data_IF_878031881376
#
_entry.id   IF_878031881376
#
_cell.length_a   1.000
_cell.length_b   1.000
_cell.length_c   1.000
_cell.angle_alpha   90.00
_cell.angle_beta   90.00
_cell.angle_gamma   90.00
#
_symmetry.space_group_name_H-M   'P 1'
#
loop_
_entity.id
_entity.type
_entity.pdbx_description
1 polymer ?
#
# COMPACT_ATOMS: atom_id res chain seq x y z
N UNK A 1 -18.67 28.52 -5.29
CA UNK A 1 -17.58 27.63 -5.42
C UNK A 1 -16.89 27.85 -6.97
N UNK A 2 -15.93 28.14 -7.35
CA UNK A 2 -15.51 27.94 -8.89
C UNK A 2 -14.68 26.48 -8.59
N UNK A 3 -15.09 25.65 -9.85
CA UNK A 3 -14.04 24.50 -10.13
C UNK A 3 -12.66 24.46 -10.45
N UNK A 4 -12.48 25.75 -10.81
CA UNK A 4 -11.08 26.05 -11.25
C UNK A 4 -10.22 26.16 -9.89
N UNK A 5 -10.57 26.31 -8.71
CA UNK A 5 -9.78 26.25 -6.91
C UNK A 5 -9.62 24.89 -7.19
N UNK A 6 -9.81 23.69 -7.48
CA UNK A 6 -9.50 22.31 -7.79
C UNK A 6 -8.49 22.21 -8.71
N UNK A 7 -8.25 22.40 -9.55
CA UNK A 7 -7.24 22.32 -10.97
C UNK A 7 -6.38 22.07 -10.14
N UNK A 8 -5.21 22.91 -9.10
CA UNK A 8 -4.25 22.77 -8.54
C UNK A 8 -4.07 21.88 -7.74
N UNK A 9 -5.25 20.81 -7.04
CA UNK A 9 -5.07 20.00 -6.55
C UNK A 9 -4.90 18.75 -6.98
N UNK A 10 -5.99 18.75 -8.36
CA UNK A 10 -5.53 17.89 -9.03
C UNK A 10 -4.75 17.55 -9.83
N UNK A 11 -3.97 18.47 -9.75
CA UNK A 11 -2.38 18.71 -11.01
C UNK A 11 -1.16 17.96 -9.63
N UNK A 12 -1.76 18.60 -8.86
CA UNK A 12 -1.12 17.62 -7.59
C UNK A 12 -0.93 16.39 -7.30
N UNK A 13 -1.90 15.69 -7.11
CA UNK A 13 -2.86 14.09 -7.18
C UNK A 13 -1.74 13.89 -8.38
N UNK A 14 -1.79 14.34 -9.87
CA UNK A 14 -1.13 13.85 -10.94
C UNK A 14 0.30 13.51 -10.59
N UNK A 15 0.45 14.53 -10.08
CA UNK A 15 2.39 14.48 -10.12
C UNK A 15 2.77 14.00 -8.84
N UNK A 16 1.75 13.97 -7.57
CA UNK A 16 2.44 12.86 -6.57
C UNK A 16 2.50 11.26 -6.95
N UNK A 17 1.58 11.11 -7.58
CA UNK A 17 1.37 9.59 -8.23
C UNK A 17 2.97 9.46 -9.04
N UNK A 18 2.72 10.49 -10.03
CA UNK A 18 3.76 9.90 -10.96
C UNK A 18 5.22 10.32 -10.44
N UNK A 19 5.05 10.70 -9.39
CA UNK A 19 7.04 10.76 -8.41
C UNK A 19 6.61 9.53 -7.61
N UNK A 20 5.40 8.44 -7.39
CA UNK A 20 5.23 7.50 -6.69
C UNK A 20 5.72 6.07 -7.97
N UNK A 21 4.92 6.66 -9.24
CA UNK A 21 5.05 5.23 -9.88
C UNK A 21 6.22 5.24 -10.98
N UNK A 22 7.09 6.59 -11.63
CA UNK A 22 8.02 6.70 -12.36
C UNK A 22 9.10 6.05 -12.11
N UNK A 23 9.89 6.24 -10.40
CA UNK A 23 11.14 5.69 -10.39
C UNK A 23 10.79 3.96 -10.03
N UNK A 24 9.62 3.42 -9.85
CA UNK A 24 9.60 1.75 -9.34
C UNK A 24 9.58 1.56 -10.90
N UNK A 25 8.76 2.03 -11.97
CA UNK A 25 8.85 1.34 -13.37
C UNK A 25 10.33 1.87 -13.98
N UNK A 26 11.00 3.14 -13.69
CA UNK A 26 12.31 3.20 -13.91
C UNK A 26 13.17 1.61 -13.48
N UNK A 27 13.01 1.59 -11.87
CA UNK A 27 13.56 0.30 -11.47
C UNK A 27 13.68 -1.21 -12.09
N UNK A 28 12.36 -1.25 -12.18
CA UNK A 28 11.98 -2.33 -13.03
C UNK A 28 12.40 -2.66 -14.67
N UNK A 29 12.98 -1.69 -15.61
CA UNK A 29 13.28 -1.65 -16.37
C UNK A 29 14.83 -1.21 -16.72
N UNK A 30 15.16 -0.09 -15.51
CA UNK A 30 16.84 -0.88 -15.80
C UNK A 30 17.88 -1.63 -14.81
N UNK A 31 17.10 -2.06 -13.91
CA UNK A 31 17.66 -3.43 -12.90
C UNK A 31 18.08 -4.60 -13.66
N UNK A 32 18.83 -5.14 -13.30
CA UNK A 32 19.26 -6.49 -13.88
C UNK A 32 18.04 -7.93 -13.17
N UNK A 33 17.11 -8.03 -13.96
CA UNK A 33 15.68 -9.24 -13.70
C UNK A 33 16.73 -10.54 -13.57
N UNK A 34 16.76 -11.01 -12.73
CA UNK A 34 17.43 -12.08 -12.57
C UNK A 34 16.49 -13.04 -11.49
N UNK A 35 15.38 -13.54 -11.73
CA UNK A 35 14.07 -14.20 -10.94
C UNK A 35 14.58 -16.20 -10.86
N UNK A 36 14.28 -16.55 -9.22
CA UNK A 36 14.72 -18.23 -9.24
C UNK A 36 13.56 -18.00 -8.20
N UNK A 37 13.22 -19.55 -8.05
CA UNK A 37 12.55 -20.02 -6.68
C UNK A 37 12.85 -19.60 -5.57
N UNK A 38 14.36 -19.71 -5.45
CA UNK A 38 14.47 -19.08 -3.96
C UNK A 38 14.00 -17.15 -3.65
N UNK A 39 14.61 -16.45 -4.47
CA UNK A 39 14.23 -15.32 -4.23
C UNK A 39 13.09 -14.97 -4.57
N UNK A 40 12.50 -15.72 -4.78
CA UNK A 40 10.87 -15.54 -5.13
C UNK A 40 9.84 -16.48 -3.87
N UNK A 41 10.25 -16.90 -2.99
CA UNK A 41 9.68 -17.09 -1.89
C UNK A 41 9.49 -16.79 -0.71
N UNK A 42 9.22 -16.90 0.05
CA UNK A 42 8.46 -15.91 1.24
C UNK A 42 9.79 -15.98 2.34
N UNK A 43 10.22 -14.96 2.84
CA UNK A 43 11.23 -14.68 4.08
C UNK A 43 10.76 -15.62 5.02
N UNK A 44 11.52 -16.73 5.55
CA UNK A 44 11.01 -17.29 6.77
C UNK A 44 12.63 -17.77 6.83
N UNK A 45 14.08 -17.24 7.30
CA UNK A 45 15.09 -17.01 7.61
C UNK A 45 15.81 -18.26 6.70
N UNK A 46 15.60 -18.94 5.20
CA UNK A 46 16.01 -19.72 5.14
C UNK A 46 15.52 -21.36 5.42
N UNK A 47 13.74 -21.61 5.82
CA UNK A 47 13.12 -22.05 5.74
C UNK A 47 11.91 -22.27 5.07
N UNK A 48 10.91 -23.47 4.84
CA UNK A 48 9.98 -23.19 4.25
C UNK A 48 8.95 -22.53 4.97
N UNK A 49 8.21 -22.20 4.19
CA UNK A 49 6.89 -21.13 5.16
C UNK A 49 5.94 -21.77 6.06
N UNK A 50 6.28 -21.64 7.17
CA UNK A 50 5.38 -22.48 7.90
C UNK A 50 3.71 -21.98 8.50
N UNK A 51 3.07 -22.77 8.28
CA UNK A 51 1.63 -22.22 8.83
C UNK A 51 0.74 -21.85 7.72
N UNK A 52 -0.63 -21.97 7.46
CA UNK A 52 -1.30 -21.44 6.78
C UNK A 52 -1.70 -19.95 6.90
N UNK A 53 -1.26 -19.00 6.17
CA UNK A 53 -1.30 -17.48 6.36
C UNK A 53 -2.33 -17.09 6.73
N UNK A 54 -3.80 -17.90 6.37
CA UNK A 54 -5.02 -18.11 6.78
C UNK A 54 -5.98 -17.66 8.51
N UNK A 55 -4.91 -17.30 9.47
CA UNK A 55 -5.04 -17.24 10.59
C UNK A 55 -5.57 -16.16 11.41
N UNK A 56 -6.86 -16.20 11.91
CA UNK A 56 -7.10 -15.24 12.51
C UNK A 56 -6.78 -14.02 13.43
N UNK A 57 -6.97 -12.68 12.41
CA UNK A 57 -6.37 -11.55 13.25
C UNK A 57 -6.87 -11.05 14.44
N UNK A 58 -6.53 -10.27 15.20
CA UNK A 58 -6.89 -10.16 16.41
C UNK A 58 -8.45 -9.18 16.30
N UNK A 59 -9.60 -9.25 17.14
CA UNK A 59 -10.58 -8.48 17.08
C UNK A 59 -10.49 -7.06 17.43
N UNK A 60 -9.31 -6.67 17.90
CA UNK A 60 -8.99 -5.08 18.63
C UNK A 60 -8.53 -4.23 17.54
N UNK A 61 -8.26 -4.83 16.60
CA UNK A 61 -8.21 -4.41 14.89
C UNK A 61 -9.30 -3.41 14.40
N UNK A 62 -10.57 -4.52 14.71
CA UNK A 62 -11.51 -4.20 14.34
C UNK A 62 -12.36 -3.35 15.29
N UNK A 63 -12.32 -3.15 16.55
CA UNK A 63 -12.80 -2.13 17.40
C UNK A 63 -11.94 -1.16 17.32
N UNK A 64 -10.78 -1.09 17.05
CA UNK A 64 -10.32 0.74 16.29
C UNK A 64 -10.72 0.89 15.73
N UNK A 65 -10.90 0.31 14.41
CA UNK A 65 -11.53 0.71 13.21
C UNK A 65 -12.95 0.80 13.10
N UNK A 66 -13.67 0.61 13.67
CA UNK A 66 -15.15 0.83 14.02
C UNK A 66 -15.39 2.06 14.87
N UNK A 67 -14.40 2.26 15.94
CA UNK A 67 -14.60 3.03 16.98
C UNK A 67 -13.82 4.74 16.12
N UNK A 68 -13.29 4.20 15.14
CA UNK A 68 -12.66 5.52 14.59
C UNK A 68 -13.47 6.26 13.60
N UNK A 69 -14.08 5.12 12.72
CA UNK A 69 -15.43 5.29 11.61
C UNK A 69 -16.58 6.03 12.70
N UNK A 70 -17.00 5.62 13.75
CA UNK A 70 -17.70 5.97 14.99
C UNK A 70 -17.62 7.79 14.93
N UNK A 71 -16.15 8.00 15.48
CA UNK A 71 -15.76 9.26 16.05
C UNK A 71 -15.65 10.20 15.06
N UNK A 72 -15.20 9.47 13.65
CA UNK A 72 -14.77 11.09 12.62
C UNK A 72 -16.07 10.99 12.16
N UNK A 73 -17.19 10.44 12.23
CA UNK A 73 -18.41 10.48 11.84
C UNK A 73 -19.09 11.79 12.78
N UNK A 74 -18.76 11.89 14.09
CA UNK A 74 -19.35 12.19 15.07
C UNK A 74 -18.57 13.84 14.60
N UNK A 75 -17.36 13.25 14.27
CA UNK A 75 -16.83 15.39 14.13
C UNK A 75 -17.40 16.09 13.10
N UNK A 76 -17.65 15.09 12.05
CA UNK A 76 -18.12 15.41 10.54
C UNK A 76 -19.40 16.34 10.78
#
# INVERSE_FOLDING_TARGET
MNLSEYLPVFIFIIVGVMIGVVPQVMGRLIAPHRPDSEKNSPYECGFEAFEDARMKFDVRYYLVAILFILFDLEIA
#
